data_IF_027295544847
#
_entry.id   IF_027295544847
#
_cell.length_a   1.000
_cell.length_b   1.000
_cell.length_c   1.000
_cell.angle_alpha   90.00
_cell.angle_beta   90.00
_cell.angle_gamma   90.00
#
_symmetry.space_group_name_H-M   'P 1'
#
loop_
_entity.id
_entity.type
_entity.pdbx_description
1 polymer ?
#
# COMPACT_ATOMS: atom_id res chain seq x y z
N UNK A 1 3.60 17.52 16.65
CA UNK A 1 2.64 18.10 15.57
C UNK A 1 2.50 19.45 16.33
N UNK A 2 2.55 20.65 15.18
CA UNK A 2 2.46 22.65 15.46
C UNK A 2 0.87 22.55 15.86
N UNK A 3 0.50 23.34 16.13
CA UNK A 3 -1.26 23.18 15.95
C UNK A 3 -0.86 24.72 16.04
N UNK A 4 -1.22 25.13 14.83
CA UNK A 4 -0.89 26.65 14.10
C UNK A 4 -2.15 27.60 14.31
N UNK A 5 -1.74 28.71 14.84
CA UNK A 5 -2.81 30.09 15.20
C UNK A 5 -3.14 30.41 13.34
N UNK A 6 -4.20 30.71 13.44
CA UNK A 6 -4.78 31.43 12.02
C UNK A 6 -5.07 30.18 10.66
N UNK A 7 -4.02 30.12 9.86
CA UNK A 7 -3.38 28.78 9.50
C UNK A 7 -1.51 29.44 9.15
N UNK A 8 -0.70 29.84 10.06
CA UNK A 8 0.46 30.47 9.80
C UNK A 8 0.00 32.43 9.26
N UNK A 9 -1.02 32.39 8.45
CA UNK A 9 -2.41 33.57 8.57
C UNK A 9 -3.00 33.56 7.48
N UNK A 10 -3.22 32.32 6.29
CA UNK A 10 -4.38 31.92 5.41
C UNK A 10 -5.38 31.17 5.88
N UNK A 11 -6.67 31.07 6.31
CA UNK A 11 -7.76 30.42 6.19
C UNK A 11 -7.88 29.47 5.54
N UNK A 12 -6.63 28.00 5.48
CA UNK A 12 -6.90 26.81 5.07
C UNK A 12 -5.57 26.34 4.10
N UNK A 13 -4.58 27.51 4.49
CA UNK A 13 -3.21 26.59 3.98
C UNK A 13 -3.19 25.50 3.62
N UNK A 14 -2.60 24.65 2.54
CA UNK A 14 -2.25 23.53 2.18
C UNK A 14 -1.25 23.32 1.53
N UNK A 15 -0.12 22.61 1.64
CA UNK A 15 0.95 21.95 0.88
C UNK A 15 2.57 22.37 1.25
N UNK A 16 3.09 21.81 0.77
CA UNK A 16 4.87 21.56 1.02
C UNK A 16 5.45 23.24 0.77
N UNK A 17 5.93 23.94 1.91
CA UNK A 17 7.45 25.20 1.37
C UNK A 17 8.37 24.51 1.67
N UNK A 18 9.15 25.05 0.20
CA UNK A 18 10.65 24.59 0.21
C UNK A 18 11.24 22.93 0.76
N UNK A 19 10.39 22.00 0.72
CA UNK A 19 10.16 20.47 1.57
C UNK A 19 10.50 20.63 2.79
N UNK A 20 10.76 21.55 3.33
CA UNK A 20 10.74 21.52 4.71
C UNK A 20 9.93 21.50 5.93
N UNK A 21 8.55 21.86 5.24
CA UNK A 21 7.56 22.09 6.10
C UNK A 21 6.05 21.56 5.44
N UNK A 22 5.41 21.14 5.75
CA UNK A 22 3.84 20.98 5.24
C UNK A 22 2.70 21.14 6.31
N UNK A 23 1.80 22.14 5.43
CA UNK A 23 0.78 22.42 5.89
C UNK A 23 -0.45 21.20 5.02
N UNK A 24 -1.33 21.30 6.27
CA UNK A 24 -2.79 20.30 6.14
C UNK A 24 -3.98 20.85 7.71
N UNK A 25 -4.63 20.61 6.88
CA UNK A 25 -6.04 20.15 7.75
C UNK A 25 -5.99 18.53 8.74
N UNK A 26 -5.93 18.35 10.01
CA UNK A 26 -5.90 16.99 10.55
C UNK A 26 -6.52 17.25 11.62
N UNK A 27 -7.94 16.53 11.45
CA UNK A 27 -8.84 16.05 12.34
C UNK A 27 -9.78 17.20 13.12
N UNK A 28 -9.82 18.22 11.99
CA UNK A 28 -10.30 19.82 12.39
C UNK A 28 -9.40 20.79 12.84
N UNK A 29 -8.37 20.23 12.83
CA UNK A 29 -7.20 21.40 13.76
C UNK A 29 -5.95 21.71 12.04
N UNK A 30 -5.67 23.03 12.22
CA UNK A 30 -4.95 23.35 10.86
C UNK A 30 -3.48 23.12 11.53
N UNK A 31 -2.90 22.14 11.30
CA UNK A 31 -1.05 21.59 12.10
C UNK A 31 0.15 21.47 10.63
N UNK A 32 1.01 21.86 11.25
CA UNK A 32 2.58 21.59 10.17
C UNK A 32 2.98 20.32 10.64
N UNK A 33 3.82 19.42 9.67
CA UNK A 33 4.57 18.94 10.17
C UNK A 33 5.88 18.96 8.85
N UNK A 34 7.08 18.60 9.39
CA UNK A 34 8.11 18.39 9.05
C UNK A 34 8.11 17.58 7.30
N UNK A 35 8.42 18.26 6.39
CA UNK A 35 8.17 17.58 5.23
C UNK A 35 9.69 16.35 5.37
N UNK A 36 8.84 14.97 5.61
CA UNK A 36 9.11 13.62 5.56
C UNK A 36 9.10 13.29 4.13
N UNK A 37 10.69 12.85 3.38
CA UNK A 37 10.89 11.62 2.37
C UNK A 37 10.32 10.45 2.98
N UNK A 38 9.34 9.57 2.60
CA UNK A 38 9.35 8.70 3.04
C UNK A 38 10.48 7.73 2.58
N UNK A 39 11.49 6.86 2.77
CA UNK A 39 12.37 5.99 2.97
C UNK A 39 11.99 4.82 2.33
N UNK A 40 12.41 4.36 0.52
CA UNK A 40 12.01 3.35 0.27
C UNK A 40 13.17 2.62 0.20
N UNK A 41 13.72 2.14 1.49
CA UNK A 41 15.27 1.14 0.88
C UNK A 41 14.78 -0.07 0.43
N UNK A 42 15.66 -0.25 -0.20
CA UNK A 42 15.23 -1.89 -1.36
C UNK A 42 16.57 -2.47 -0.03
N UNK A 43 15.88 -2.95 0.88
CA UNK A 43 16.95 -3.57 1.88
C UNK A 43 16.89 -5.45 1.37
N UNK A 44 17.54 -6.01 1.40
CA UNK A 44 17.83 -7.44 1.00
C UNK A 44 16.94 -8.52 1.71
N UNK A 45 16.46 -8.27 2.66
CA UNK A 45 14.87 -8.57 3.13
C UNK A 45 13.77 -7.97 2.38
N UNK A 46 13.78 -6.85 1.91
CA UNK A 46 12.62 -6.40 1.21
C UNK A 46 12.76 -7.20 -0.49
N UNK A 47 14.00 -7.25 -1.08
CA UNK A 47 13.66 -8.17 -2.35
C UNK A 47 13.82 -8.95 -2.25
N UNK A 48 14.18 -9.69 -1.39
CA UNK A 48 13.58 -11.25 -0.84
C UNK A 48 12.31 -11.47 -1.08
N UNK A 49 11.37 -10.95 -0.05
CA UNK A 49 9.76 -10.75 -0.12
C UNK A 49 9.78 -11.00 -1.83
N UNK A 50 9.87 -9.36 -2.61
CA UNK A 50 9.42 -9.20 -3.84
C UNK A 50 9.98 -10.85 -4.41
N UNK A 51 10.90 -11.21 -4.40
CA UNK A 51 11.17 -12.10 -5.28
C UNK A 51 10.14 -13.59 -5.01
N UNK A 52 10.00 -13.69 -3.70
CA UNK A 52 9.13 -14.81 -3.41
C UNK A 52 7.39 -14.65 -4.59
N UNK A 53 7.39 -13.30 -3.90
CA UNK A 53 6.08 -12.84 -4.84
C UNK A 53 6.12 -13.04 -6.75
N UNK A 54 7.62 -12.41 -7.11
CA UNK A 54 7.50 -12.94 -8.51
C UNK A 54 7.92 -14.38 -8.76
N UNK A 55 8.20 -15.08 -7.98
CA UNK A 55 8.37 -16.60 -8.61
C UNK A 55 7.29 -17.38 -7.86
N UNK A 56 6.16 -17.05 -7.20
CA UNK A 56 4.73 -17.27 -7.26
C UNK A 56 3.86 -16.98 -8.66
N UNK A 57 3.72 -15.77 -9.04
CA UNK A 57 3.19 -15.50 -10.18
C UNK A 57 3.73 -15.86 -11.32
N UNK A 58 5.00 -16.33 -11.50
CA UNK A 58 5.72 -16.88 -12.82
C UNK A 58 5.06 -18.33 -12.49
N UNK A 59 5.24 -18.96 -11.29
CA UNK A 59 4.24 -20.16 -11.77
C UNK A 59 2.44 -20.46 -11.46
N UNK A 60 2.05 -19.31 -11.20
CA UNK A 60 0.72 -19.40 -11.89
C UNK A 60 0.74 -18.85 -13.63
N UNK A 61 1.33 -18.40 -13.99
CA UNK A 61 1.20 -17.91 -15.31
C UNK A 61 1.90 -19.39 -16.24
N UNK A 62 3.14 -20.43 -15.57
CA UNK A 62 2.85 -21.81 -16.25
C UNK A 62 2.10 -22.39 -16.51
N UNK A 63 1.21 -22.39 -15.20
CA UNK A 63 0.16 -23.01 -14.97
C UNK A 63 -1.10 -23.12 -15.50
N UNK A 64 -1.40 -21.70 -16.06
CA UNK A 64 -2.09 -21.00 -16.70
C UNK A 64 -1.92 -21.24 -18.47
N UNK A 65 -0.81 -21.20 -18.52
CA UNK A 65 -0.31 -21.51 -20.43
C UNK A 65 0.06 -23.36 -20.26
N UNK A 66 -0.04 -24.25 -19.42
CA UNK A 66 -0.31 -25.24 -20.04
C UNK A 66 -1.03 -26.01 -20.87
N UNK A 67 -0.37 -26.81 -21.87
CA UNK A 67 -1.09 -27.14 -22.90
C UNK A 67 -1.90 -28.34 -22.76
N UNK A 68 -1.63 -29.00 -21.52
CA UNK A 68 -2.77 -30.06 -21.25
C UNK A 68 -3.73 -30.21 -19.98
N UNK A 69 -3.06 -29.29 -19.19
CA UNK A 69 -4.06 -28.94 -17.90
C UNK A 69 -3.90 -27.38 -17.25
N UNK A 70 -4.51 -26.73 -18.51
CA UNK A 70 -4.62 -25.03 -17.90
C UNK A 70 -5.13 -24.92 -16.95
N UNK A 71 -4.98 -23.85 -16.45
CA UNK A 71 -5.90 -23.06 -15.51
C UNK A 71 -6.46 -22.28 -16.14
N UNK A 72 -8.42 -22.51 -15.94
CA UNK A 72 -8.36 -21.51 -16.92
C UNK A 72 -10.29 -20.86 -16.20
N UNK A 73 -11.11 -20.61 -16.73
CA UNK A 73 -12.08 -19.47 -15.66
C UNK A 73 -12.80 -20.15 -14.53
N UNK A 74 -12.92 -21.59 -14.81
CA UNK A 74 -13.76 -22.52 -13.85
C UNK A 74 -12.60 -22.70 -12.71
N UNK A 75 -11.40 -22.68 -12.96
CA UNK A 75 -10.27 -23.10 -12.27
C UNK A 75 -10.47 -21.81 -11.03
N UNK A 76 -10.32 -20.68 -11.33
CA UNK A 76 -10.41 -19.19 -10.83
C UNK A 76 -11.06 -18.64 -10.12
N UNK A 77 -12.65 -19.65 -10.52
CA UNK A 77 -14.22 -19.48 -9.82
C UNK A 77 -14.23 -20.10 -8.97
N UNK A 78 -13.31 -21.54 -8.68
CA UNK A 78 -13.50 -22.44 -7.23
C UNK A 78 -12.02 -22.09 -6.60
N UNK A 79 -11.35 -21.37 -6.93
CA UNK A 79 -9.87 -20.56 -5.62
C UNK A 79 -10.88 -19.65 -5.55
N UNK A 80 -11.83 -18.82 -6.15
CA UNK A 80 -12.14 -17.72 -5.13
C UNK A 80 -13.30 -18.00 -4.29
N UNK A 81 -14.00 -19.11 -4.71
CA UNK A 81 -15.20 -19.47 -3.77
C UNK A 81 -14.80 -20.40 -2.48
N UNK A 82 -13.11 -21.17 -2.84
CA UNK A 82 -12.36 -21.70 -2.19
C UNK A 82 -11.74 -20.23 -0.70
N UNK A 83 -11.68 -19.15 -1.26
CA UNK A 83 -11.04 -18.18 -0.06
C UNK A 83 -12.19 -17.43 0.50
N UNK A 84 -13.12 -17.34 -0.39
CA UNK A 84 -14.06 -16.96 0.78
C UNK A 84 -14.67 -17.87 1.80
N UNK A 85 -14.55 -19.34 1.84
CA UNK A 85 -14.85 -20.14 3.07
C UNK A 85 -14.38 -19.89 4.24
N UNK A 86 -12.99 -18.83 4.18
CA UNK A 86 -11.97 -19.03 5.03
C UNK A 86 -12.42 -17.60 6.03
N UNK A 87 -12.33 -17.70 7.41
CA UNK A 87 -12.47 -16.07 8.07
C UNK A 87 -11.13 -15.38 7.72
N UNK A 88 -11.76 -13.88 6.97
CA UNK A 88 -10.49 -12.80 6.82
C UNK A 88 -9.94 -13.02 7.95
N UNK A 89 -8.48 -13.62 8.20
CA UNK A 89 -7.78 -13.09 9.04
C UNK A 89 -8.17 -11.61 10.33
N UNK A 90 -8.29 -11.71 11.77
CA UNK A 90 -8.66 -10.50 12.56
C UNK A 90 -7.29 -9.52 12.18
N UNK A 91 -7.71 -8.71 11.33
CA UNK A 91 -6.40 -7.30 11.49
C UNK A 91 -5.93 -7.65 12.71
N UNK A 92 -4.08 -7.54 12.24
CA UNK A 92 -3.46 -7.32 13.47
C UNK A 92 -3.44 -6.43 13.89
N UNK A 93 -4.29 -5.89 15.16
CA UNK A 93 -3.98 -4.84 16.00
C UNK A 93 -2.61 -4.06 16.87
#
# INVERSE_FOLDING_TARGET
MAKLKAPLLSFGASGAIAKAVVYFPWKGLNVAREYVIPANPRTALQTTQRGYLTAAVDGVHAAQADATNPLDSEDASAYALYGSCEPTPPHLV
#
